data_IF_443188856719
#
_entry.id   IF_443188856719
#
_cell.length_a   1.000
_cell.length_b   1.000
_cell.length_c   1.000
_cell.angle_alpha   90.00
_cell.angle_beta   90.00
_cell.angle_gamma   90.00
#
_symmetry.space_group_name_H-M   'P 1'
#
loop_
_entity.id
_entity.type
_entity.pdbx_description
1 polymer ?
#
# COMPACT_ATOMS: atom_id res chain seq x y z
N UNK A 1 25.98 -20.12 -11.24
CA UNK A 1 26.36 -21.52 -12.10
C UNK A 1 25.81 -21.95 -13.10
N UNK A 2 26.84 -22.15 -13.99
CA UNK A 2 26.51 -22.40 -15.52
C UNK A 2 26.63 -23.74 -15.79
N UNK A 3 26.30 -24.56 -16.38
CA UNK A 3 25.70 -26.42 -17.01
C UNK A 3 26.07 -27.42 -15.74
N UNK A 4 26.62 -26.74 -14.46
CA UNK A 4 26.66 -27.98 -13.41
C UNK A 4 26.66 -27.32 -11.83
N UNK A 5 26.70 -27.95 -11.00
CA UNK A 5 27.03 -27.57 -9.29
C UNK A 5 27.82 -28.70 -9.11
N UNK A 6 28.84 -28.72 -8.12
CA UNK A 6 29.35 -29.37 -7.71
C UNK A 6 28.81 -30.04 -6.37
N UNK A 7 28.28 -29.99 -5.69
CA UNK A 7 26.96 -30.35 -4.79
C UNK A 7 27.29 -30.66 -3.24
N UNK A 8 28.65 -29.72 -3.32
CA UNK A 8 29.40 -29.51 -2.22
C UNK A 8 28.66 -28.47 -1.28
N UNK A 9 28.29 -28.70 0.07
CA UNK A 9 27.80 -27.51 0.67
C UNK A 9 28.82 -26.81 1.50
N UNK A 10 29.02 -25.53 1.80
CA UNK A 10 29.39 -25.32 3.23
C UNK A 10 28.79 -24.66 4.05
N UNK A 11 28.80 -24.95 5.11
CA UNK A 11 28.43 -24.53 6.57
C UNK A 11 28.61 -23.07 6.33
N UNK A 12 27.47 -21.99 6.94
CA UNK A 12 28.17 -20.53 6.84
C UNK A 12 27.13 -20.01 8.00
N UNK A 13 27.73 -19.04 9.38
CA UNK A 13 27.37 -18.87 10.53
C UNK A 13 26.09 -18.10 9.98
N UNK A 14 24.58 -18.18 10.82
CA UNK A 14 23.30 -17.31 10.58
C UNK A 14 23.58 -16.04 10.60
N UNK A 15 24.64 -15.76 11.69
CA UNK A 15 24.94 -14.23 11.67
C UNK A 15 25.61 -13.41 11.02
N UNK A 16 26.62 -14.12 10.45
CA UNK A 16 27.20 -13.40 8.80
C UNK A 16 26.70 -13.79 8.00
N UNK A 17 25.72 -14.35 7.43
CA UNK A 17 24.86 -14.03 6.66
C UNK A 17 23.40 -12.88 7.11
N UNK A 18 23.22 -12.88 8.15
CA UNK A 18 22.47 -11.81 8.11
C UNK A 18 23.39 -10.34 8.04
N UNK A 19 23.99 -10.47 8.39
CA UNK A 19 25.45 -9.04 8.18
C UNK A 19 25.60 -9.13 6.79
N UNK A 20 26.29 -10.03 5.85
CA UNK A 20 25.98 -9.72 4.64
C UNK A 20 24.83 -9.38 4.13
N UNK A 21 23.58 -9.83 3.78
CA UNK A 21 22.51 -9.14 3.91
C UNK A 21 22.03 -7.77 4.30
N UNK A 22 22.19 -7.61 5.37
CA UNK A 22 21.66 -6.53 5.91
C UNK A 22 22.61 -5.43 4.92
N UNK A 23 24.21 -5.55 5.21
CA UNK A 23 25.07 -4.67 4.93
C UNK A 23 24.53 -4.31 3.11
N UNK A 24 24.34 -5.25 2.30
CA UNK A 24 24.16 -4.82 0.88
C UNK A 24 22.68 -4.18 1.07
N UNK A 25 22.23 -4.96 1.56
CA UNK A 25 20.25 -3.94 1.52
C UNK A 25 20.95 -2.61 2.38
N UNK A 26 21.55 -2.03 3.04
CA UNK A 26 21.74 -0.89 3.49
C UNK A 26 22.75 -0.20 2.14
N UNK A 27 23.73 -0.58 1.76
CA UNK A 27 24.41 -0.30 0.54
C UNK A 27 23.56 0.13 -0.23
N UNK A 28 22.34 -0.71 -0.98
CA UNK A 28 21.40 -0.11 -1.70
C UNK A 28 20.74 0.90 -1.82
N UNK A 29 20.09 1.27 -0.41
CA UNK A 29 19.35 1.94 0.52
C UNK A 29 20.01 3.36 0.18
N UNK A 30 21.28 3.27 0.76
CA UNK A 30 21.93 4.57 0.40
C UNK A 30 22.31 5.21 -0.62
N UNK A 31 22.49 3.96 -1.74
CA UNK A 31 22.87 4.63 -3.11
C UNK A 31 21.61 5.16 -3.63
N UNK A 32 20.79 4.71 -3.23
CA UNK A 32 19.48 5.28 -4.09
C UNK A 32 18.51 6.20 -3.67
N UNK A 33 18.86 6.47 -2.40
CA UNK A 33 18.74 7.45 -1.27
C UNK A 33 19.35 8.44 -2.21
N UNK A 34 20.73 8.40 -2.48
CA UNK A 34 21.43 10.17 -2.63
C UNK A 34 21.70 9.90 -3.79
N UNK A 35 21.31 8.87 -4.98
CA UNK A 35 21.52 8.92 -6.27
C UNK A 35 20.12 9.54 -7.51
N UNK A 36 19.20 8.58 -6.48
CA UNK A 36 18.04 8.70 -7.23
C UNK A 36 16.95 9.64 -6.47
N UNK A 37 16.82 10.04 -5.63
CA UNK A 37 16.22 11.29 -5.24
C UNK A 37 16.18 12.47 -6.21
N UNK A 38 15.18 13.24 -6.91
CA UNK A 38 15.07 14.23 -7.97
C UNK A 38 14.05 14.94 -7.49
N UNK A 39 14.44 16.43 -7.10
CA UNK A 39 13.85 17.52 -7.69
C UNK A 39 13.64 18.39 -8.72
N UNK A 40 12.83 18.74 -9.15
CA UNK A 40 12.25 19.10 -10.11
C UNK A 40 12.18 20.53 -9.95
N UNK A 41 12.27 21.47 -11.48
CA UNK A 41 12.92 22.93 -11.61
C UNK A 41 11.42 23.98 -10.84
N UNK A 42 10.21 23.26 -10.23
CA UNK A 42 9.21 23.74 -9.68
C UNK A 42 8.93 22.65 -8.18
N UNK A 43 9.86 22.58 -7.51
CA UNK A 43 10.16 22.58 -6.42
C UNK A 43 9.06 21.24 -5.86
N UNK A 44 9.03 20.30 -6.14
CA UNK A 44 8.89 19.11 -6.55
C UNK A 44 9.38 17.77 -5.93
N UNK A 45 9.47 16.81 -5.36
CA UNK A 45 10.64 15.69 -5.09
C UNK A 45 10.17 14.32 -4.95
N UNK A 46 10.85 13.69 -5.58
CA UNK A 46 10.28 11.80 -6.05
C UNK A 46 11.58 11.06 -6.31
N UNK A 47 11.00 9.92 -6.40
CA UNK A 47 12.31 9.20 -7.58
C UNK A 47 12.60 8.84 -8.13
N UNK A 48 13.47 8.76 -9.43
CA UNK A 48 13.90 8.35 -10.29
C UNK A 48 13.64 6.61 -10.30
N UNK A 49 12.31 6.02 -11.52
CA UNK A 49 11.98 4.74 -11.25
C UNK A 49 13.02 3.68 -12.47
N UNK A 50 13.66 4.48 -13.01
CA UNK A 50 14.19 3.70 -14.61
C UNK A 50 15.17 4.87 -15.08
N UNK A 51 16.03 3.45 -15.21
CA UNK A 51 16.92 3.91 -16.79
C UNK A 51 16.81 3.39 -17.93
N UNK A 52 16.72 4.29 -19.02
CA UNK A 52 16.20 3.30 -20.26
C UNK A 52 17.58 2.53 -21.17
N UNK A 53 17.62 1.86 -21.60
CA UNK A 53 18.72 1.13 -22.69
C UNK A 53 19.60 2.05 -22.98
N UNK A 54 19.44 3.12 -23.69
CA UNK A 54 20.65 4.21 -23.50
C UNK A 54 21.48 4.53 -22.05
N UNK A 55 21.46 4.17 -21.37
CA UNK A 55 21.61 4.43 -19.86
C UNK A 55 21.18 5.45 -19.69
N UNK A 56 20.11 6.68 -20.11
CA UNK A 56 19.87 7.61 -19.62
C UNK A 56 18.46 7.86 -18.66
N UNK A 57 18.20 8.64 -17.56
CA UNK A 57 17.12 8.37 -16.72
C UNK A 57 16.11 8.72 -17.25
N UNK A 58 14.81 8.57 -16.96
CA UNK A 58 13.69 8.40 -17.55
C UNK A 58 12.85 9.61 -16.91
N UNK A 59 13.14 9.76 -15.55
CA UNK A 59 12.32 10.48 -14.70
C UNK A 59 12.92 11.79 -14.39
N UNK A 60 11.94 12.78 -14.54
CA UNK A 60 12.43 14.45 -14.45
C UNK A 60 12.07 15.19 -15.06
N UNK A 61 12.76 16.75 -14.94
CA UNK A 61 12.63 17.86 -16.27
C UNK A 61 12.65 17.04 -17.52
N UNK A 62 12.09 17.35 -18.37
CA UNK A 62 12.12 17.50 -19.90
C UNK A 62 11.46 18.14 -20.68
N UNK A 63 11.58 18.91 -21.59
CA UNK A 63 11.08 19.52 -22.77
C UNK A 63 9.49 19.70 -22.89
N UNK A 64 9.30 18.52 -22.57
CA UNK A 64 7.92 18.26 -23.44
C UNK A 64 6.83 18.54 -21.80
N UNK A 65 8.11 18.42 -20.32
CA UNK A 65 7.37 18.26 -19.07
C UNK A 65 7.83 17.30 -17.97
N UNK A 66 7.20 17.30 -16.77
CA UNK A 66 7.70 16.71 -16.13
C UNK A 66 8.07 15.15 -16.42
N UNK A 67 8.56 14.23 -16.32
CA UNK A 67 8.33 12.49 -16.55
C UNK A 67 8.35 11.74 -15.43
N UNK A 68 7.39 11.08 -14.92
CA UNK A 68 7.46 10.78 -13.71
C UNK A 68 6.34 9.27 -13.29
N UNK A 69 6.97 8.14 -12.63
CA UNK A 69 6.63 6.98 -12.61
C UNK A 69 6.16 6.77 -11.59
N UNK A 70 4.81 5.88 -11.15
CA UNK A 70 4.07 6.08 -9.45
C UNK A 70 5.24 4.27 -9.71
N UNK A 71 5.55 3.58 -9.99
CA UNK A 71 5.86 2.25 -9.88
C UNK A 71 7.58 2.64 -8.89
N UNK A 72 8.29 4.01 -9.49
CA UNK A 72 9.47 3.99 -8.50
C UNK A 72 9.07 4.61 -7.19
N UNK A 73 7.78 5.15 -7.17
CA UNK A 73 7.35 5.79 -5.60
C UNK A 73 7.10 4.63 -4.93
N UNK A 74 5.94 3.49 -5.38
CA UNK A 74 5.18 2.36 -4.53
C UNK A 74 6.64 2.06 -3.69
N UNK A 75 7.49 1.39 -4.26
CA UNK A 75 8.59 0.18 -3.11
C UNK A 75 9.67 1.29 -2.74
N UNK A 76 9.56 2.36 -2.99
CA UNK A 76 10.68 3.34 -2.13
C UNK A 76 10.00 3.51 -0.74
N UNK A 77 8.68 3.62 -0.98
CA UNK A 77 7.58 3.49 0.11
C UNK A 77 7.68 2.44 1.04
N UNK A 78 7.09 1.44 0.32
CA UNK A 78 6.89 0.30 1.26
C UNK A 78 7.84 -0.50 1.85
N UNK A 79 9.44 -0.50 1.20
CA UNK A 79 10.34 -1.08 1.85
C UNK A 79 11.10 -0.38 2.88
N UNK A 80 10.25 1.19 3.08
CA UNK A 80 11.11 1.86 4.19
C UNK A 80 12.59 2.75 3.64
N UNK A 81 12.65 2.47 2.08
CA UNK A 81 13.31 3.28 1.67
C UNK A 81 13.81 4.88 1.63
N UNK A 82 12.79 5.57 1.35
CA UNK A 82 12.25 6.72 1.08
C UNK A 82 12.22 6.59 3.05
N UNK A 83 12.68 8.25 3.42
CA UNK A 83 12.51 8.99 5.06
C UNK A 83 10.77 9.34 4.55
N UNK A 84 10.56 9.89 5.68
CA UNK A 84 8.99 10.32 5.74
C UNK A 84 8.61 11.43 5.35
N UNK A 85 9.81 12.20 5.50
CA UNK A 85 9.44 13.80 4.58
C UNK A 85 9.19 13.42 2.61
N UNK A 86 10.34 12.31 2.76
CA UNK A 86 10.46 11.71 1.26
C UNK A 86 8.74 11.15 0.92
N UNK A 87 8.47 10.45 1.49
CA UNK A 87 7.02 9.71 1.10
C UNK A 87 6.18 10.90 1.30
N UNK A 88 6.09 11.85 1.53
CA UNK A 88 5.39 12.89 1.64
C UNK A 88 5.33 13.78 0.16
N UNK A 89 6.74 14.06 0.27
CA UNK A 89 7.41 14.80 -0.98
C UNK A 89 6.73 14.33 -2.33
N UNK A 90 7.20 12.56 -2.08
CA UNK A 90 6.79 12.21 -3.28
C UNK A 90 5.03 12.19 -3.67
N UNK A 91 4.34 11.97 -2.31
CA UNK A 91 3.12 12.14 -2.00
C UNK A 91 2.55 13.29 -2.99
N UNK A 92 3.28 14.40 -2.67
CA UNK A 92 2.82 15.46 -3.80
C UNK A 92 3.04 15.86 -4.77
N UNK A 93 4.42 15.08 -5.11
CA UNK A 93 4.34 14.86 -6.78
C UNK A 93 3.45 14.14 -6.91
N UNK A 94 2.82 12.96 -6.81
CA UNK A 94 2.00 12.04 -7.30
C UNK A 94 0.95 12.81 -7.48
N UNK A 95 -0.05 13.94 -6.24
CA UNK A 95 -0.86 14.81 -6.36
C UNK A 95 -0.80 15.37 -7.52
N UNK A 96 0.26 15.77 -7.83
CA UNK A 96 1.03 17.35 -8.99
C UNK A 96 0.71 16.56 -10.02
N UNK A 97 1.22 15.93 -10.46
CA UNK A 97 1.99 15.00 -11.82
C UNK A 97 1.15 13.85 -12.36
N UNK A 98 0.89 12.66 -11.31
CA UNK A 98 -0.30 11.67 -11.40
C UNK A 98 -1.51 11.75 -11.05
N UNK A 99 -1.98 12.13 -10.41
CA UNK A 99 -3.30 12.55 -10.28
C UNK A 99 -4.03 13.06 -11.45
N UNK A 100 -4.67 12.67 -12.01
CA UNK A 100 -5.68 13.25 -13.09
C UNK A 100 -6.99 13.89 -12.71
N UNK A 101 -7.19 15.04 -13.46
CA UNK A 101 -8.22 16.02 -13.17
C UNK A 101 -9.59 15.82 -13.00
N UNK A 102 -9.78 14.94 -14.07
CA UNK A 102 -10.98 14.46 -14.66
C UNK A 102 -11.83 13.21 -13.97
N UNK A 103 -10.91 12.30 -14.02
CA UNK A 103 -11.08 11.44 -12.77
C UNK A 103 -10.54 10.81 -11.59
N UNK A 104 -10.19 12.01 -10.94
CA UNK A 104 -9.56 11.92 -9.61
C UNK A 104 -8.63 10.45 -9.31
N UNK A 105 -8.75 9.85 -10.17
CA UNK A 105 -7.16 8.66 -9.81
C UNK A 105 -6.18 8.80 -10.48
N UNK A 106 -4.60 8.05 -9.80
CA UNK A 106 -3.61 8.06 -9.83
C UNK A 106 -3.05 7.01 -10.96
N UNK A 107 -2.40 8.04 -12.48
CA UNK A 107 -2.24 7.10 -13.11
C UNK A 107 -0.99 6.91 -13.28
N UNK A 108 -0.59 5.77 -13.97
CA UNK A 108 0.76 4.95 -13.61
C UNK A 108 2.09 5.67 -13.93
N UNK A 109 1.69 6.48 -14.96
CA UNK A 109 3.13 7.53 -15.37
C UNK A 109 2.21 8.35 -16.18
N UNK A 110 3.26 9.94 -16.20
CA UNK A 110 3.03 10.89 -17.23
C UNK A 110 3.84 10.39 -18.72
N UNK A 111 3.37 10.99 -19.70
CA UNK A 111 3.46 10.79 -21.19
C UNK A 111 5.22 10.96 -21.25
N UNK A 112 6.09 10.04 -22.38
CA UNK A 112 7.22 10.19 -22.29
C UNK A 112 7.86 10.93 -24.07
N UNK A 113 6.40 11.58 -24.32
CA UNK A 113 7.16 11.78 -25.09
C UNK A 113 6.98 10.62 -26.77
N UNK A 114 7.96 11.28 -27.71
CA UNK A 114 7.63 10.67 -29.02
C UNK A 114 8.50 9.22 -29.24
N UNK A 115 9.85 9.67 -28.17
CA UNK A 115 10.82 8.31 -28.41
C UNK A 115 10.52 7.36 -27.28
N UNK A 116 10.23 6.17 -27.69
CA UNK A 116 10.03 5.61 -26.18
C UNK A 116 10.46 3.94 -26.89
N UNK A 117 11.15 3.75 -27.99
CA UNK A 117 11.41 2.62 -28.35
C UNK A 117 12.78 2.23 -27.47
N UNK A 118 13.46 2.49 -26.95
CA UNK A 118 14.69 2.62 -26.06
C UNK A 118 14.00 2.45 -24.93
N UNK A 119 12.90 2.34 -24.87
CA UNK A 119 12.04 2.12 -23.06
C UNK A 119 11.65 0.79 -23.18
N UNK A 120 10.84 0.82 -23.37
CA UNK A 120 9.30 -0.25 -23.80
C UNK A 120 8.72 -0.06 -24.66
N UNK A 121 7.84 -1.31 -24.81
CA UNK A 121 6.58 -1.79 -25.76
C UNK A 121 5.42 -0.68 -25.03
N UNK A 122 5.53 -0.94 -23.55
CA UNK A 122 4.35 -0.35 -23.18
C UNK A 122 3.98 0.96 -23.53
N UNK A 123 4.82 1.42 -23.69
CA UNK A 123 4.37 3.19 -24.73
C UNK A 123 4.29 3.08 -26.26
N UNK A 124 4.14 2.06 -26.68
CA UNK A 124 3.59 2.21 -27.69
C UNK A 124 2.24 1.80 -27.68
N UNK A 125 1.12 1.67 -26.74
CA UNK A 125 0.02 1.99 -26.58
C UNK A 125 -0.56 3.66 -26.01
N UNK A 126 -1.84 4.21 -26.70
CA UNK A 126 -2.53 5.18 -26.60
C UNK A 126 -1.99 5.64 -24.92
N UNK A 127 -1.52 6.85 -24.82
CA UNK A 127 -1.44 7.26 -23.86
C UNK A 127 -3.01 7.41 -22.81
N UNK A 128 -2.54 6.83 -21.55
CA UNK A 128 -4.18 6.59 -20.84
C UNK A 128 -4.94 5.25 -20.99
N UNK A 129 -3.89 4.19 -22.09
CA UNK A 129 -4.47 2.66 -22.15
C UNK A 129 -3.37 2.04 -21.32
N UNK A 130 -3.77 0.90 -21.27
CA UNK A 130 -2.89 0.12 -20.37
C UNK A 130 -1.34 0.28 -19.59
N UNK A 131 0.04 -0.45 -19.57
CA UNK A 131 0.84 0.22 -18.56
C UNK A 131 1.06 1.79 -19.19
N UNK A 132 0.37 2.17 -19.93
CA UNK A 132 0.91 3.72 -20.35
C UNK A 132 0.40 4.78 -19.91
N UNK A 133 0.32 5.27 -18.83
CA UNK A 133 -0.51 6.74 -18.41
C UNK A 133 -1.96 5.96 -18.49
N UNK A 134 -2.69 4.78 -17.84
CA UNK A 134 -3.81 4.81 -17.47
C UNK A 134 -3.69 4.68 -16.34
N UNK A 135 -4.89 4.78 -15.29
CA UNK A 135 -4.66 4.43 -13.59
C UNK A 135 -5.11 2.75 -13.45
N UNK A 136 -3.73 2.72 -12.92
CA UNK A 136 -3.46 0.84 -13.54
C UNK A 136 -3.90 0.36 -11.91
N UNK A 137 -4.88 0.20 -11.58
CA UNK A 137 -5.48 -0.40 -10.78
C UNK A 137 -4.57 -1.23 -9.55
N UNK A 138 -4.01 -2.15 -9.74
CA UNK A 138 -2.64 -2.85 -9.23
C UNK A 138 -1.56 -1.81 -8.56
N UNK A 139 -0.68 -1.05 -9.42
CA UNK A 139 0.28 -0.09 -9.00
C UNK A 139 -0.71 1.21 -7.55
N UNK A 140 -2.01 1.52 -8.08
CA UNK A 140 -2.40 2.21 -7.64
C UNK A 140 -2.82 1.70 -5.55
N UNK A 141 -3.52 0.37 -5.86
CA UNK A 141 -3.77 -0.23 -4.49
C UNK A 141 -1.96 -1.05 -4.29
N UNK A 142 -1.03 -0.42 -4.69
CA UNK A 142 -0.26 -1.32 -4.29
C UNK A 142 0.58 0.16 -3.62
N UNK A 143 0.56 1.40 -3.88
CA UNK A 143 0.92 2.76 -3.49
C UNK A 143 0.10 2.90 -2.16
N UNK A 144 -1.27 2.77 -2.45
CA UNK A 144 -2.23 2.74 -0.96
C UNK A 144 -1.75 1.45 0.41
N UNK A 145 -1.11 0.57 -0.33
CA UNK A 145 -0.56 -0.12 0.57
C UNK A 145 0.92 -0.22 1.45
N UNK A 146 1.38 0.59 0.21
CA UNK A 146 3.09 1.31 1.08
C UNK A 146 2.31 2.37 1.52
N UNK A 147 1.53 3.58 1.67
CA UNK A 147 1.19 4.49 2.49
C UNK A 147 0.85 4.06 3.91
N UNK A 148 -0.24 2.86 3.93
CA UNK A 148 -0.58 2.28 5.06
C UNK A 148 0.29 2.10 5.94
N UNK A 149 1.42 1.08 5.68
CA UNK A 149 2.21 0.23 6.19
C UNK A 149 3.29 1.42 6.28
N UNK A 150 3.68 2.80 6.27
CA UNK A 150 4.27 3.65 6.66
C UNK A 150 3.30 4.19 7.43
N UNK A 151 2.41 4.27 7.66
CA UNK A 151 0.84 5.36 8.54
C UNK A 151 0.83 6.56 8.32
N UNK A 152 1.22 6.60 6.69
CA UNK A 152 0.44 7.50 6.07
C UNK A 152 -0.87 7.69 6.01
N UNK A 153 -1.57 7.27 7.11
CA UNK A 153 -3.21 7.00 7.25
C UNK A 153 -3.85 7.53 6.04
N UNK A 154 -4.03 9.19 6.22
CA UNK A 154 -5.05 10.09 5.53
C UNK A 154 -4.68 9.92 4.12
N UNK A 155 -3.54 10.17 3.68
CA UNK A 155 -3.37 9.67 2.60
C UNK A 155 -3.63 8.82 2.00
N UNK A 156 -3.18 7.15 2.52
CA UNK A 156 -3.68 5.95 2.02
C UNK A 156 -5.20 6.65 1.92
N UNK A 157 -5.98 6.46 2.68
CA UNK A 157 -7.82 6.74 2.74
C UNK A 157 -8.04 7.58 1.48
N UNK A 158 -6.88 8.58 1.29
CA UNK A 158 -7.38 9.60 -0.27
C UNK A 158 -7.16 8.35 -1.27
N UNK A 159 -6.30 7.87 -1.76
CA UNK A 159 -5.75 7.07 -2.35
C UNK A 159 -6.85 5.67 -2.37
N UNK A 160 -7.28 4.89 -1.85
CA UNK A 160 -8.54 4.31 -1.22
C UNK A 160 -10.01 4.81 -2.30
N UNK A 161 -9.99 6.26 -1.46
CA UNK A 161 -11.10 7.21 -1.90
C UNK A 161 -11.31 7.49 -2.89
N UNK A 162 -10.88 7.16 -3.78
CA UNK A 162 -10.17 7.66 -5.40
C UNK A 162 -10.73 6.62 -6.34
N UNK A 163 -10.15 5.82 -5.72
CA UNK A 163 -10.66 4.31 -6.48
C UNK A 163 -11.58 3.45 -6.29
N UNK A 164 -12.15 4.27 -5.09
CA UNK A 164 -13.93 3.16 -4.76
C UNK A 164 -14.53 4.41 -5.88
N UNK A 165 -14.20 5.46 -5.71
CA UNK A 165 -15.20 6.34 -6.41
C UNK A 165 -15.03 6.12 -8.23
N UNK A 166 -14.20 5.81 -8.36
CA UNK A 166 -14.08 5.56 -9.98
C UNK A 166 -14.70 3.78 -10.34
N UNK A 167 -14.57 2.93 -9.73
CA UNK A 167 -15.52 1.96 -9.43
C UNK A 167 -17.18 2.23 -9.35
N UNK A 168 -17.32 3.27 -8.67
CA UNK A 168 -19.26 3.42 -7.86
C UNK A 168 -19.58 4.33 -9.21
N UNK A 169 -18.63 5.04 -9.76
CA UNK A 169 -19.00 5.90 -11.10
C UNK A 169 -19.99 5.06 -12.67
N UNK A 170 -20.75 4.49 -12.51
CA UNK A 170 -21.37 3.66 -13.34
C UNK A 170 -21.83 4.08 -14.74
N UNK A 171 -22.11 5.03 -14.19
CA UNK A 171 -22.43 6.40 -15.36
C UNK A 171 -20.88 5.97 -16.50
N UNK A 172 -19.19 6.43 -15.82
CA UNK A 172 -17.83 6.49 -16.57
C UNK A 172 -17.64 5.33 -16.99
N UNK A 173 -17.77 4.24 -15.69
CA UNK A 173 -16.95 3.07 -15.36
C UNK A 173 -17.42 2.21 -16.24
N UNK A 174 -18.75 1.84 -16.71
CA UNK A 174 -19.52 1.22 -17.71
C UNK A 174 -18.84 -0.09 -17.16
N UNK A 175 -18.82 -0.71 -15.86
CA UNK A 175 -18.54 -1.81 -15.37
C UNK A 175 -19.85 -2.22 -14.03
N UNK A 176 -19.78 -3.51 -14.08
CA UNK A 176 -20.88 -3.96 -12.59
C UNK A 176 -19.61 -3.75 -11.56
N UNK A 177 -20.04 -3.95 -10.19
CA UNK A 177 -19.46 -3.92 -8.83
C UNK A 177 -17.88 -4.86 -8.96
N UNK A 178 -16.62 -4.44 -8.94
CA UNK A 178 -15.59 -4.69 -8.45
C UNK A 178 -14.75 -3.83 -9.10
N UNK A 179 -13.44 -4.21 -9.13
CA UNK A 179 -12.28 -3.31 -9.30
C UNK A 179 -11.86 -3.88 -10.77
N UNK A 180 -11.49 -3.02 -11.60
CA UNK A 180 -10.45 -3.67 -13.16
C UNK A 180 -9.52 -3.28 -12.75
N UNK A 181 -8.52 -3.98 -13.64
CA UNK A 181 -7.60 -3.87 -14.22
C UNK A 181 -6.97 -2.49 -14.04
N UNK A 182 -7.39 -1.58 -15.20
CA UNK A 182 -7.06 -0.15 -14.87
C UNK A 182 -8.58 0.42 -15.74
N UNK A 183 -8.52 1.95 -15.19
CA UNK A 183 -9.22 2.68 -15.73
C UNK A 183 -8.71 3.49 -16.84
N UNK A 184 -9.08 3.80 -17.98
CA UNK A 184 -8.68 4.35 -19.26
C UNK A 184 -8.84 6.43 -18.55
N UNK A 185 -7.84 7.20 -19.42
CA UNK A 185 -8.33 8.85 -19.15
C UNK A 185 -9.65 9.36 -18.81
N UNK A 186 -10.48 8.40 -19.70
CA UNK A 186 -12.33 8.96 -19.50
C UNK A 186 -12.88 8.25 -18.66
N UNK A 187 -12.21 7.64 -17.97
CA UNK A 187 -12.93 7.10 -16.44
C UNK A 187 -13.82 5.71 -16.76
N UNK A 188 -13.27 4.74 -18.47
CA UNK A 188 -14.35 3.14 -18.77
C UNK A 188 -13.14 2.75 -17.77
N UNK A 189 -13.48 1.71 -17.34
CA UNK A 189 -13.03 0.50 -16.95
C UNK A 189 -12.88 -0.72 -17.62
N UNK A 190 -11.51 -1.19 -17.36
CA UNK A 190 -11.04 -2.36 -17.92
C UNK A 190 -10.28 -3.56 -18.02
N UNK A 191 -10.97 -4.33 -18.86
CA UNK A 191 -10.45 -6.00 -18.19
C UNK A 191 -10.92 -6.11 -16.62
N UNK A 192 -12.13 -6.70 -16.61
CA UNK A 192 -12.64 -6.84 -15.42
C UNK A 192 -12.57 -8.34 -14.78
N UNK A 193 -13.37 -8.48 -13.57
CA UNK A 193 -12.97 -9.06 -12.47
C UNK A 193 -11.36 -10.18 -12.19
N UNK A 194 -10.42 -10.02 -13.54
CA UNK A 194 -9.62 -11.41 -13.18
C UNK A 194 -8.10 -10.76 -12.90
N UNK A 195 -7.92 -9.18 -12.43
CA UNK A 195 -7.05 -8.34 -12.17
C UNK A 195 -6.70 -9.08 -10.85
N UNK A 196 -5.24 -8.63 -10.43
CA UNK A 196 -4.70 -9.14 -9.24
C UNK A 196 -4.76 -7.90 -8.31
N UNK A 197 -5.17 -6.82 -8.48
CA UNK A 197 -5.45 -5.71 -8.08
C UNK A 197 -6.40 -6.16 -7.28
N UNK A 198 -7.69 -6.54 -7.44
CA UNK A 198 -8.28 -7.74 -6.17
C UNK A 198 -7.58 -8.20 -4.78
N UNK A 199 -7.01 -9.16 -5.09
CA UNK A 199 -6.09 -9.43 -4.17
C UNK A 199 -5.01 -8.58 -2.89
N UNK A 200 -4.75 -7.54 -4.08
CA UNK A 200 -3.99 -6.77 -3.13
C UNK A 200 -4.99 -5.27 -2.63
N UNK A 201 -6.20 -5.55 -3.15
CA UNK A 201 -7.09 -4.52 -2.13
C UNK A 201 -7.47 -4.85 -1.19
N UNK A 202 -8.22 -6.51 -0.75
CA UNK A 202 -8.67 -7.71 -0.31
C UNK A 202 -7.63 -7.10 0.83
N UNK A 203 -6.33 -7.93 0.57
CA UNK A 203 -4.80 -7.80 1.39
C UNK A 203 -4.50 -6.46 2.43
N UNK A 204 -4.85 -5.44 1.71
CA UNK A 204 -4.48 -4.29 2.43
C UNK A 204 -5.55 -3.79 3.10
N UNK A 205 -7.43 -3.91 2.38
CA UNK A 205 -8.20 -3.32 3.71
C UNK A 205 -8.22 -4.66 5.26
N UNK A 206 -7.96 -5.37 5.00
CA UNK A 206 -8.12 -6.85 5.81
C UNK A 206 -6.70 -6.05 6.79
N UNK A 207 -5.16 -6.28 6.57
CA UNK A 207 -4.22 -6.45 6.84
C UNK A 207 -3.44 -4.80 7.40
N UNK A 208 -4.00 -3.78 6.74
CA UNK A 208 -3.77 -3.01 6.94
C UNK A 208 -4.57 -1.73 7.45
N UNK A 209 -5.69 -1.56 6.82
CA UNK A 209 -6.36 -0.77 7.07
C UNK A 209 -7.47 -1.19 8.20
N UNK A 210 -8.14 -2.21 8.08
CA UNK A 210 -8.41 -2.81 9.88
C UNK A 210 -7.35 -3.37 10.37
N UNK A 211 -6.28 -3.91 9.86
CA UNK A 211 -5.01 -4.12 10.80
C UNK A 211 -5.23 -5.48 11.82
N UNK A 212 -6.06 -5.70 11.16
CA UNK A 212 -5.77 -7.83 11.21
C UNK A 212 -4.99 -8.14 10.71
N UNK A 213 -3.76 -9.08 11.14
CA UNK A 213 -2.67 -9.34 11.00
C UNK A 213 -2.34 -10.08 11.48
N UNK A 214 -0.80 -11.22 10.96
CA UNK A 214 -0.39 -12.09 11.81
C UNK A 214 0.98 -11.52 11.72
N UNK A 215 1.63 -11.35 13.25
CA UNK A 215 3.45 -11.54 13.50
C UNK A 215 3.85 -12.69 14.24
N UNK A 216 4.67 -13.27 13.42
CA UNK A 216 5.05 -15.22 14.12
C UNK A 216 4.10 -16.17 13.97
N UNK A 217 3.03 -15.70 13.74
CA UNK A 217 2.06 -16.72 13.93
C UNK A 217 0.46 -16.00 15.28
N UNK A 218 1.30 -15.01 15.87
CA UNK A 218 0.35 -14.31 16.73
C UNK A 218 -0.59 -13.16 16.19
N UNK A 219 -1.90 -13.06 16.83
CA UNK A 219 -2.53 -12.09 16.19
C UNK A 219 -2.33 -10.70 16.42
N UNK A 220 -2.12 -9.78 15.15
CA UNK A 220 -1.81 -8.72 15.75
C UNK A 220 -3.35 -7.64 15.54
N UNK A 221 -3.64 -6.89 16.25
CA UNK A 221 -4.61 -5.85 15.99
C UNK A 221 -4.10 -4.36 15.78
N UNK A 222 -4.18 -3.64 15.05
CA UNK A 222 -3.95 -2.41 14.75
C UNK A 222 -4.28 -1.55 13.81
N UNK A 223 -5.25 -1.52 14.25
CA UNK A 223 -6.30 -0.39 13.50
C UNK A 223 -6.02 0.86 12.96
N UNK A 224 -6.28 0.95 11.50
CA UNK A 224 -5.53 2.37 10.61
C UNK A 224 -6.91 3.24 9.88
N UNK A 225 -8.59 2.84 10.64
CA UNK A 225 -9.69 3.65 10.52
C UNK A 225 -9.31 4.88 10.68
N UNK A 226 -10.31 6.17 9.33
CA UNK A 226 -10.62 7.04 9.87
C UNK A 226 -12.30 7.27 9.83
N UNK A 227 -12.42 8.77 10.94
CA UNK A 227 -13.84 8.52 11.29
C UNK A 227 -14.93 8.60 10.02
N UNK A 228 -14.32 8.47 8.88
CA UNK A 228 -15.82 8.59 7.75
C UNK A 228 -15.73 7.09 7.57
N UNK A 229 -15.13 6.52 7.93
CA UNK A 229 -14.89 4.63 7.78
C UNK A 229 -16.25 3.84 9.00
N UNK A 230 -16.23 4.47 9.93
CA UNK A 230 -17.27 3.79 11.43
C UNK A 230 -18.25 4.53 10.75
N UNK A 231 -19.61 3.41 11.47
CA UNK A 231 -21.22 3.56 11.11
C UNK A 231 -21.79 5.10 11.81
N UNK A 232 -23.05 5.11 11.90
CA UNK A 232 -23.29 5.84 13.06
C UNK A 232 -23.72 5.67 14.37
N UNK A 233 -22.99 5.06 14.90
CA UNK A 233 -22.86 4.24 15.86
C UNK A 233 -21.24 3.99 16.61
N UNK A 234 -20.72 4.41 15.82
CA UNK A 234 -19.43 4.94 16.09
C UNK A 234 -18.64 3.40 15.41
N UNK A 235 -19.18 2.64 14.75
CA UNK A 235 -18.46 1.06 14.65
C UNK A 235 -18.20 0.84 13.39
N UNK A 236 -17.02 0.23 13.37
CA UNK A 236 -16.67 -0.56 11.78
C UNK A 236 -16.17 -2.58 12.26
N UNK A 237 -16.61 -3.29 11.58
CA UNK A 237 -15.99 -4.05 11.49
C UNK A 237 -15.54 -5.12 10.68
N UNK A 238 -14.78 -6.20 10.98
CA UNK A 238 -14.17 -6.86 9.87
C UNK A 238 -14.42 -8.54 10.07
N UNK A 239 -14.85 -9.33 9.19
CA UNK A 239 -14.78 -10.83 9.88
C UNK A 239 -13.91 -11.32 8.93
N UNK A 240 -13.17 -12.32 9.18
CA UNK A 240 -11.94 -13.41 8.73
C UNK A 240 -11.39 -14.40 9.57
N UNK A 241 -10.86 -15.38 8.64
CA UNK A 241 -10.50 -16.54 9.21
C UNK A 241 -8.91 -16.18 9.92
N UNK A 242 -8.51 -16.41 11.13
CA UNK A 242 -6.96 -16.73 11.89
C UNK A 242 -7.16 -17.59 12.37
N UNK A 243 -6.08 -18.18 12.76
CA UNK A 243 -5.04 -20.04 13.02
C UNK A 243 -6.32 -20.47 12.84
N UNK A 244 -7.47 -20.72 11.80
CA UNK A 244 -7.99 -21.97 11.58
C UNK A 244 -9.65 -21.53 12.23
N UNK A 245 -9.75 -20.18 13.03
CA UNK A 245 -11.12 -19.80 13.53
C UNK A 245 -11.61 -18.61 12.89
N UNK A 246 -12.84 -18.65 13.08
CA UNK A 246 -13.25 -17.26 12.74
C UNK A 246 -13.38 -16.32 13.39
N UNK A 247 -12.60 -15.37 12.87
CA UNK A 247 -13.07 -14.02 14.02
C UNK A 247 -13.64 -12.68 13.30
N UNK A 248 -14.39 -12.24 14.39
CA UNK A 248 -15.39 -11.04 14.67
C UNK A 248 -14.44 -10.01 15.19
N UNK A 249 -13.80 -8.89 14.23
CA UNK A 249 -12.82 -7.61 15.10
C UNK A 249 -13.78 -6.58 14.98
N UNK A 250 -14.40 -6.05 15.89
CA UNK A 250 -15.67 -4.60 16.04
C UNK A 250 -14.24 -3.64 16.82
N UNK A 251 -14.38 -2.48 15.93
CA UNK A 251 -13.65 -1.11 16.91
C UNK A 251 -14.53 -0.42 16.72
N UNK A 252 -15.18 0.33 18.23
CA UNK A 252 -16.00 1.23 18.43
C UNK A 252 -14.61 2.41 18.47
N UNK A 253 -15.54 3.53 17.81
CA UNK A 253 -15.00 5.13 18.07
C UNK A 253 -16.11 6.07 18.75
N UNK A 254 -16.37 5.77 19.73
CA UNK A 254 -17.46 6.81 20.13
C UNK A 254 -17.54 8.17 20.02
N UNK A 255 -16.58 8.84 19.80
CA UNK A 255 -16.02 10.24 19.78
C UNK A 255 -16.13 10.57 18.42
N UNK A 256 -15.54 9.63 17.36
CA UNK A 256 -15.31 10.29 16.14
C UNK A 256 -14.00 10.77 15.82
N UNK A 257 -13.13 10.03 16.14
CA UNK A 257 -11.52 10.63 16.56
C UNK A 257 -10.63 10.25 15.26
N UNK A 258 -9.73 11.04 14.30
CA UNK A 258 -9.02 10.74 13.61
C UNK A 258 -7.93 9.74 14.27
N UNK A 259 -7.46 9.25 12.81
CA UNK A 259 -6.49 8.01 13.23
C UNK A 259 -5.40 8.62 13.90
N UNK A 260 -4.88 10.18 13.92
CA UNK A 260 -4.21 10.32 14.89
C UNK A 260 -4.40 10.94 16.07
N UNK A 261 -5.49 10.85 16.57
CA UNK A 261 -6.07 11.28 17.62
C UNK A 261 -6.67 9.79 18.74
N UNK A 262 -6.74 9.14 18.22
CA UNK A 262 -7.32 7.57 19.15
C UNK A 262 -6.00 6.75 19.73
N UNK A 263 -6.62 6.25 20.45
CA UNK A 263 -5.31 4.86 21.18
C UNK A 263 -6.53 3.70 21.54
N UNK A 264 -5.82 2.13 21.87
CA UNK A 264 -6.67 1.39 22.15
C UNK A 264 -6.63 1.38 23.38
N UNK A 265 -8.02 1.01 24.38
CA UNK A 265 -8.19 1.29 25.43
C UNK A 265 -8.92 -0.05 26.11
N UNK A 266 -9.76 -0.81 25.50
CA UNK A 266 -10.40 -1.81 26.11
C UNK A 266 -10.62 -2.77 24.71
N UNK A 267 -10.25 -3.97 25.58
CA UNK A 267 -9.94 -5.27 24.67
C UNK A 267 -11.06 -6.35 24.88
N UNK A 268 -12.13 -6.87 24.73
CA UNK A 268 -12.88 -7.66 25.15
C UNK A 268 -12.80 -8.90 24.07
N UNK A 269 -12.65 -10.41 24.58
CA UNK A 269 -13.00 -11.14 23.54
C UNK A 269 -14.46 -12.10 23.75
N UNK A 270 -15.29 -12.11 23.42
CA UNK A 270 -16.28 -12.80 23.59
C UNK A 270 -17.28 -11.72 24.94
N UNK A 271 -17.36 -10.77 25.14
CA UNK A 271 -18.02 -9.80 25.70
C UNK A 271 -16.83 -9.79 27.24
N UNK A 272 -16.16 -10.75 27.54
CA UNK A 272 -15.04 -10.70 28.77
C UNK A 272 -13.65 -10.30 28.34
N UNK A 273 -13.72 -8.90 29.00
CA UNK A 273 -12.22 -8.03 29.06
C UNK A 273 -11.30 -9.05 29.37
N UNK A 274 -9.95 -8.89 28.32
CA UNK A 274 -8.41 -9.01 28.40
C UNK A 274 -7.73 -8.00 28.70
N UNK A 275 -6.45 -8.47 29.33
CA UNK A 275 -4.93 -7.74 29.30
C UNK A 275 -4.44 -8.35 27.80
N UNK A 276 -3.88 -7.60 27.02
CA UNK A 276 -3.83 -8.24 25.65
C UNK A 276 -1.97 -7.24 25.79
N UNK A 277 -1.23 -7.81 24.97
CA UNK A 277 0.32 -7.47 25.06
C UNK A 277 -0.17 -6.22 24.13
N UNK A 278 0.29 -4.84 24.88
CA UNK A 278 0.33 -3.63 23.60
C UNK A 278 1.99 -3.42 23.61
N UNK A 279 1.85 -3.42 21.87
CA UNK A 279 3.45 -2.95 21.82
C UNK A 279 3.51 -1.33 21.63
N UNK A 280 2.73 -0.71 21.30
CA UNK A 280 2.46 0.69 21.25
C UNK A 280 1.21 1.25 21.70
N UNK A 281 0.53 2.36 21.70
CA UNK A 281 -0.80 3.09 22.03
C UNK A 281 -1.89 2.24 21.07
N UNK A 282 -1.73 1.91 19.80
CA UNK A 282 -2.55 1.81 18.71
C UNK A 282 -2.23 0.11 18.42
N UNK A 283 -1.40 -0.87 18.74
CA UNK A 283 -1.16 -1.97 18.51
C UNK A 283 -1.22 -2.91 19.67
N UNK A 284 -2.14 -4.07 19.40
CA UNK A 284 -1.86 -5.11 20.47
C UNK A 284 -1.60 -6.47 19.69
N UNK A 285 -0.89 -7.20 20.61
CA UNK A 285 -0.87 -8.96 20.14
C UNK A 285 -1.77 -9.42 20.97
N UNK A 286 -2.25 -10.55 20.42
CA UNK A 286 -2.90 -11.96 21.02
C UNK A 286 -2.04 -13.01 20.67
N UNK A 287 -1.89 -13.88 21.64
CA UNK A 287 -0.83 -14.65 21.81
C UNK A 287 -1.61 -15.97 20.21
N UNK A 288 -1.27 -16.72 19.94
CA UNK A 288 -1.30 -17.72 18.72
C UNK A 288 -2.23 -18.67 19.33
N UNK A 289 -1.67 -19.01 21.43
CA UNK A 289 -2.24 -20.25 21.38
C UNK A 289 -3.14 -19.32 22.40
N UNK A 290 -3.43 -18.38 22.86
CA UNK A 290 -4.95 -18.07 23.35
C UNK A 290 -5.65 -17.74 22.48
N UNK A 291 -5.68 -17.60 21.30
CA UNK A 291 -6.39 -17.61 19.84
C UNK A 291 -6.92 -19.32 19.48
N UNK A 292 -5.78 -19.95 19.56
CA UNK A 292 -6.36 -21.73 19.83
C UNK A 292 -6.73 -22.15 21.11
N UNK A 293 -6.88 -21.87 22.04
CA UNK A 293 -7.63 -22.17 23.30
C UNK A 293 -8.79 -21.76 23.26
N UNK A 294 -9.59 -20.76 22.66
CA UNK A 294 -10.41 -20.56 22.56
C UNK A 294 -11.51 -21.72 22.14
N UNK A 295 -12.70 -22.20 23.09
CA UNK A 295 -14.02 -23.06 23.09
C UNK A 295 -14.61 -22.88 22.17
N UNK A 296 -14.98 -21.90 21.35
CA UNK A 296 -15.66 -21.90 19.81
C UNK A 296 -15.01 -21.30 18.67
N UNK A 297 -15.63 -22.19 17.65
CA UNK A 297 -15.26 -21.79 16.56
C UNK A 297 -15.31 -20.32 15.91
N UNK A 298 -16.49 -19.88 15.95
CA UNK A 298 -16.33 -17.87 15.73
C UNK A 298 -16.26 -17.31 17.29
N UNK A 299 -15.34 -16.26 17.48
CA UNK A 299 -14.83 -15.69 18.27
C UNK A 299 -15.23 -14.03 18.30
N UNK A 300 -15.67 -13.02 18.73
CA UNK A 300 -15.57 -11.82 18.56
C UNK A 300 -14.87 -11.25 19.88
N UNK A 301 -13.94 -10.04 18.44
CA UNK A 301 -13.12 -9.58 19.71
C UNK A 301 -13.52 -8.15 19.32
N UNK A 302 -13.94 -7.52 20.43
CA UNK A 302 -14.37 -5.93 20.70
C UNK A 302 -13.36 -4.80 20.62
N UNK A 303 -13.27 -4.00 20.37
CA UNK A 303 -11.95 -3.03 21.00
C UNK A 303 -12.81 -1.32 21.13
N UNK A 304 -12.34 -0.93 22.24
CA UNK A 304 -12.89 0.66 22.49
C UNK A 304 -11.37 1.35 22.04
N UNK A 305 -11.61 2.32 21.24
CA UNK A 305 -10.91 3.57 21.02
C UNK A 305 -11.02 4.47 21.32
N UNK A 306 -9.73 5.24 22.31
CA UNK A 306 -10.32 6.49 23.03
C UNK A 306 -9.23 7.30 22.83
N UNK A 307 -8.94 8.46 23.09
CA UNK A 307 -8.46 9.82 22.74
C UNK A 307 -6.72 9.17 23.08
N UNK A 308 -5.91 9.74 22.58
CA UNK A 308 -4.72 9.75 22.80
C UNK A 308 -3.58 9.89 24.18
#
# INVERSE_FOLDING_TARGET
>A
VRNDVTGEKIEISIDELISDLEQKGQWIFNHIKKTEFIETSDGHGFFNGYYNNDGERVDGDFTEGVRMNLTGQVFTTMFGLATDEQVLASYDSCQRYLKDAATGGYKLNTPLGTNTLNFGRGFAFAYGDKENGAIFSHMVIMYMNALYQRGFVTQAYEVFTSMYHLCMDTQHSKIYPGIPEYFSLNGKGMYHYLTGSASWLFLTVLIEMFGVKGDLGDLVLQPKLVPAQFDQDGKASVTTIFAGKQIIVEYFNEKGLDYSGYKIAVVKINELPIEPLYKDAKTILISRESILSLATESTKITITLTEL
#
